data_IF_434855976044
#
_entry.id   IF_434855976044
#
_cell.length_a   1.000
_cell.length_b   1.000
_cell.length_c   1.000
_cell.angle_alpha   90.00
_cell.angle_beta   90.00
_cell.angle_gamma   90.00
#
_symmetry.space_group_name_H-M   'P 1'
#
loop_
_entity.id
_entity.type
_entity.pdbx_description
1 polymer ?
#
# COMPACT_ATOMS: atom_id res chain seq x y z
N UNK A 1 1.78 11.16 -1.51
CA UNK A 1 0.92 10.78 -0.08
C UNK A 1 0.87 11.16 0.66
N UNK A 2 0.20 11.83 1.76
CA UNK A 2 0.39 12.79 2.84
C UNK A 2 0.92 11.94 4.02
N UNK A 3 1.74 12.26 5.05
CA UNK A 3 1.98 11.74 6.35
C UNK A 3 1.33 10.68 7.03
N UNK A 4 0.11 11.21 7.24
CA UNK A 4 -0.25 10.11 8.18
C UNK A 4 -0.94 8.87 7.35
N UNK A 5 -1.39 9.14 6.20
CA UNK A 5 -1.16 8.05 5.78
C UNK A 5 -0.29 7.08 5.38
N UNK A 6 1.07 7.88 5.07
CA UNK A 6 2.16 6.86 5.31
C UNK A 6 2.82 6.33 6.22
N UNK A 7 2.57 7.40 7.30
CA UNK A 7 2.76 6.48 8.58
C UNK A 7 1.87 5.18 9.02
N UNK A 8 0.67 5.06 8.67
CA UNK A 8 -0.50 4.12 8.75
C UNK A 8 0.09 2.94 8.29
N UNK A 9 0.18 3.29 6.93
CA UNK A 9 1.05 1.61 6.38
C UNK A 9 2.71 1.08 6.82
N UNK A 10 3.11 2.63 7.40
CA UNK A 10 4.87 1.80 8.21
C UNK A 10 3.84 1.41 9.29
N UNK A 11 3.22 1.44 10.14
CA UNK A 11 2.57 0.58 11.47
C UNK A 11 2.77 -1.01 11.13
N UNK A 12 1.80 -1.06 9.92
CA UNK A 12 1.67 -2.87 9.87
C UNK A 12 2.59 -3.56 8.51
N UNK A 13 4.01 -2.43 8.28
CA UNK A 13 4.96 -2.28 7.89
C UNK A 13 5.26 -4.29 8.12
N UNK A 14 5.38 -5.03 9.17
CA UNK A 14 5.50 -5.98 9.09
C UNK A 14 4.89 -7.37 8.66
N UNK A 15 3.48 -6.86 8.85
CA UNK A 15 2.52 -7.84 8.37
C UNK A 15 2.80 -7.69 6.68
N UNK A 16 2.78 -6.88 5.97
CA UNK A 16 2.84 -5.96 4.64
C UNK A 16 4.04 -6.93 4.36
N UNK A 17 4.91 -6.99 4.71
CA UNK A 17 6.35 -7.95 4.05
C UNK A 17 5.88 -9.03 4.33
N UNK A 18 5.57 -9.72 5.57
CA UNK A 18 5.13 -11.03 5.63
C UNK A 18 4.45 -11.56 4.94
N UNK A 19 3.21 -11.03 4.80
CA UNK A 19 1.75 -12.03 4.20
C UNK A 19 1.43 -10.97 2.84
N UNK A 20 1.38 -10.30 2.37
CA UNK A 20 1.14 -9.38 1.12
C UNK A 20 1.30 -9.95 -0.34
N UNK A 21 0.95 -10.58 -0.77
CA UNK A 21 1.62 -10.87 -2.39
C UNK A 21 1.48 -9.44 -3.36
N UNK A 22 2.18 -8.89 -3.44
CA UNK A 22 2.68 -7.65 -4.14
C UNK A 22 2.12 -7.48 -5.40
N UNK A 23 2.03 -8.92 -6.11
CA UNK A 23 1.25 -8.94 -7.67
C UNK A 23 0.02 -8.60 -7.42
N UNK A 24 -0.21 -9.97 -6.44
CA UNK A 24 -2.00 -9.71 -7.16
C UNK A 24 -2.49 -8.63 -6.56
N UNK A 25 -1.58 -7.76 -5.31
CA UNK A 25 -1.98 -6.41 -4.87
C UNK A 25 -1.90 -5.72 -6.36
N UNK A 26 -0.79 -5.24 -6.92
CA UNK A 26 -0.67 -4.53 -8.06
C UNK A 26 -1.47 -4.95 -9.06
N UNK A 27 -2.01 -6.02 -9.53
CA UNK A 27 -2.85 -5.99 -10.50
C UNK A 27 -3.97 -5.74 -10.16
N UNK A 28 -4.42 -5.32 -9.08
CA UNK A 28 -6.12 -4.44 -8.41
C UNK A 28 -5.90 -3.23 -8.38
N UNK A 29 -4.82 -2.61 -8.57
CA UNK A 29 -4.49 -0.99 -8.48
C UNK A 29 -5.09 -0.43 -9.80
N UNK A 30 -5.54 0.95 -9.12
CA UNK A 30 -6.03 1.37 -10.23
C UNK A 30 -5.32 1.82 -11.79
N UNK A 31 -5.92 1.56 -12.66
CA UNK A 31 -5.46 1.72 -13.89
C UNK A 31 -4.35 3.24 -14.07
N UNK A 32 -3.81 3.10 -14.86
CA UNK A 32 -2.77 4.24 -14.40
C UNK A 32 -1.73 4.63 -13.41
N UNK A 33 -2.22 3.87 -12.37
CA UNK A 33 -1.60 4.52 -10.96
C UNK A 33 -0.30 4.15 -11.26
N UNK A 34 0.17 2.68 -11.50
CA UNK A 34 1.69 2.22 -11.88
C UNK A 34 1.75 2.83 -13.74
N UNK A 35 2.78 3.21 -14.22
CA UNK A 35 3.64 2.91 -15.50
C UNK A 35 4.01 1.57 -15.71
N UNK A 36 4.16 0.96 -16.77
CA UNK A 36 4.66 0.08 -17.04
C UNK A 36 5.80 -0.58 -16.74
N UNK A 37 7.01 0.43 -16.63
CA UNK A 37 8.88 0.42 -16.28
C UNK A 37 8.34 0.12 -14.64
N UNK A 38 7.55 0.42 -13.86
CA UNK A 38 6.99 0.45 -12.39
C UNK A 38 6.71 -0.54 -12.16
N UNK A 39 6.01 -1.06 -13.09
CA UNK A 39 5.16 -2.74 -13.23
C UNK A 39 6.10 -3.90 -13.21
N UNK A 40 6.71 -3.81 -14.61
CA UNK A 40 8.03 -4.37 -14.41
C UNK A 40 9.59 -4.44 -14.00
N UNK A 41 9.50 -3.46 -12.94
CA UNK A 41 10.72 -3.47 -11.91
C UNK A 41 10.00 -4.22 -10.34
N UNK A 42 8.53 -3.84 -10.79
CA UNK A 42 8.44 -4.87 -9.56
C UNK A 42 8.10 -6.51 -10.11
N UNK A 43 8.00 -6.74 -10.57
CA UNK A 43 8.17 -7.77 -10.93
C UNK A 43 9.40 -8.35 -11.59
N UNK A 44 10.27 -7.87 -12.16
CA UNK A 44 11.68 -8.51 -12.30
C UNK A 44 12.28 -8.06 -11.53
N UNK A 45 12.25 -7.56 -10.57
CA UNK A 45 13.20 -8.16 -8.83
C UNK A 45 13.18 -8.96 -8.95
N UNK A 46 14.10 -10.03 -9.35
CA UNK A 46 14.62 -11.29 -8.72
C UNK A 46 15.21 -11.69 -7.41
N UNK A 47 14.25 -10.71 -6.41
CA UNK A 47 14.38 -10.56 -4.91
C UNK A 47 12.93 -11.38 -4.35
N UNK A 48 13.21 -11.33 -3.15
CA UNK A 48 12.10 -12.21 -2.57
C UNK A 48 10.68 -11.24 -2.15
N UNK A 49 9.84 -12.24 -2.40
CA UNK A 49 8.05 -11.76 -2.18
C UNK A 49 8.46 -10.30 -0.94
N UNK A 50 9.24 -10.09 0.04
CA UNK A 50 9.31 -9.05 0.62
C UNK A 50 9.98 -8.03 0.07
N UNK A 51 10.89 -8.00 -0.83
CA UNK A 51 11.51 -7.23 -1.58
C UNK A 51 10.37 -6.51 -2.63
N UNK A 52 9.88 -6.85 -3.29
CA UNK A 52 8.57 -6.87 -4.18
C UNK A 52 7.42 -5.94 -3.10
N UNK A 53 7.61 -6.36 -1.85
CA UNK A 53 6.14 -5.56 -0.88
C UNK A 53 7.23 -4.05 -1.01
N UNK A 54 8.65 -3.86 -0.50
CA UNK A 54 9.02 -2.83 -0.42
C UNK A 54 8.85 -2.40 -1.88
N UNK A 55 8.98 -2.62 -2.84
CA UNK A 55 9.69 -1.68 -3.41
C UNK A 55 7.87 -1.32 -4.33
N UNK A 56 6.72 -2.07 -4.10
CA UNK A 56 5.27 -1.73 -4.45
C UNK A 56 5.28 -0.31 -3.25
N UNK A 57 5.57 -0.85 -1.94
CA UNK A 57 4.81 0.52 -1.18
C UNK A 57 6.17 1.67 -1.34
N UNK A 58 7.26 1.55 -1.21
CA UNK A 58 8.07 2.64 -2.02
C UNK A 58 7.54 3.58 -2.87
N UNK A 59 7.32 2.80 -3.98
CA UNK A 59 7.17 3.48 -5.28
C UNK A 59 5.21 4.55 -5.17
N UNK A 60 4.66 3.41 -3.96
CA UNK A 60 3.27 4.08 -4.16
C UNK A 60 3.42 5.71 -2.87
N UNK A 61 4.07 5.48 -1.88
CA UNK A 61 5.05 6.98 -1.39
C UNK A 61 5.53 7.99 -1.78
N UNK A 62 5.92 7.73 -2.99
CA UNK A 62 6.53 8.34 -4.07
C UNK A 62 5.65 9.20 -5.06
N UNK A 63 4.19 8.46 -5.20
CA UNK A 63 3.23 9.02 -6.28
C UNK A 63 2.65 10.24 -6.06
N UNK A 64 2.37 11.12 -6.22
CA UNK A 64 1.66 12.47 -6.47
C UNK A 64 0.09 11.82 -5.84
N UNK A 65 0.02 13.16 -4.84
CA UNK A 65 -1.80 12.95 -3.45
C UNK A 65 -2.53 13.28 -4.50
N UNK A 66 -2.33 14.12 -5.74
CA UNK A 66 -3.42 14.08 -6.85
C UNK A 66 -4.03 12.49 -7.37
N UNK A 67 -3.32 11.45 -7.29
CA UNK A 67 -3.36 10.63 -7.27
C UNK A 67 -4.00 8.99 -6.82
N UNK A 68 -3.80 9.98 -5.61
CA UNK A 68 -5.02 8.78 -4.58
C UNK A 68 -4.48 7.68 -4.37
N UNK A 69 -2.85 7.29 -4.07
CA UNK A 69 -2.09 6.59 -3.84
C UNK A 69 -2.36 5.37 -2.87
N UNK A 70 -2.95 6.02 -2.05
CA UNK A 70 -3.11 5.37 -0.08
C UNK A 70 -4.77 4.54 -0.23
N UNK A 71 -5.76 5.47 -0.99
CA UNK A 71 -6.83 5.31 -1.43
C UNK A 71 -7.52 3.63 -2.02
N UNK A 72 -6.19 4.01 -3.65
CA UNK A 72 -6.17 2.89 -4.44
C UNK A 72 -5.66 1.64 -3.87
N UNK A 73 -4.59 1.65 -3.27
CA UNK A 73 -3.54 0.86 -2.19
C UNK A 73 -4.84 -0.20 -1.22
N UNK A 74 -5.60 0.56 -0.71
CA UNK A 74 -6.49 -0.04 0.15
C UNK A 74 -7.22 -0.46 0.51
N UNK A 75 -8.19 0.04 -1.66
CA UNK A 75 -9.04 -0.56 -2.47
C UNK A 75 -8.57 -1.89 -3.17
N UNK A 76 -7.48 -1.87 -3.57
CA UNK A 76 -6.86 -3.11 -4.33
C UNK A 76 -6.70 -3.97 -3.06
N UNK A 77 -6.06 -3.80 -1.67
CA UNK A 77 -5.78 -4.71 -0.95
C UNK A 77 -7.42 -5.57 -0.53
N UNK A 78 -8.41 -4.94 -0.56
CA UNK A 78 -9.76 -5.54 0.11
C UNK A 78 -10.45 -6.02 -1.14
N UNK A 79 -9.92 -6.10 -2.90
CA UNK A 79 -10.17 -6.57 -3.80
C UNK A 79 -9.11 -7.97 -4.35
N UNK A 80 -8.20 -8.45 -3.29
CA UNK A 80 -7.05 -9.28 -3.60
C UNK A 80 -7.78 -10.76 -2.75
N UNK A 81 -8.11 -10.72 -1.85
CA UNK A 81 -8.62 -11.58 -1.18
C UNK A 81 -9.03 -11.32 0.53
N UNK A 82 -9.72 -12.37 0.66
CA UNK A 82 -9.95 -12.23 2.99
C UNK A 82 -8.96 -11.65 3.78
N UNK A 83 -8.23 -11.95 3.73
CA UNK A 83 -6.27 -11.54 4.43
C UNK A 83 -6.01 -10.60 4.20
N UNK A 84 -5.62 -9.79 2.74
CA UNK A 84 -5.96 -8.64 2.44
C UNK A 84 -6.67 -7.45 2.38
N UNK A 85 -8.13 -8.44 2.92
CA UNK A 85 -9.24 -7.21 3.14
C UNK A 85 -8.81 -7.25 5.33
N UNK A 86 -8.42 -7.46 5.96
CA UNK A 86 -8.52 -7.15 6.64
C UNK A 86 -7.28 -6.43 6.99
N UNK A 87 -6.19 -7.03 6.40
CA UNK A 87 -4.87 -5.84 6.22
C UNK A 87 -5.47 -4.40 6.17
N UNK A 88 -6.36 -4.31 4.99
CA UNK A 88 -6.82 -3.43 4.46
C UNK A 88 -7.16 -2.04 5.47
N UNK A 89 -8.36 -2.94 5.97
CA UNK A 89 -9.24 -2.59 7.13
C UNK A 89 -8.40 -1.73 8.59
N UNK A 90 -7.32 -3.19 8.72
CA UNK A 90 -6.66 -2.52 9.98
C UNK A 90 -5.84 -0.94 9.66
N UNK A 91 -5.13 -1.28 8.82
CA UNK A 91 -4.71 0.07 8.14
C UNK A 91 -5.39 1.30 8.14
N UNK A 92 -6.78 1.19 7.61
CA UNK A 92 -7.71 2.09 8.14
C UNK A 92 -7.82 2.86 8.69
N UNK A 93 -8.37 1.52 10.00
CA UNK A 93 -8.43 1.83 11.83
C UNK A 93 -7.20 2.78 11.84
N UNK A 94 -5.83 2.60 12.19
CA UNK A 94 -4.92 3.12 12.17
C UNK A 94 -4.79 4.26 11.74
N UNK A 95 -5.26 4.79 9.90
CA UNK A 95 -4.99 6.10 9.84
C UNK A 95 -6.39 6.73 10.40
N UNK A 96 -7.62 6.44 11.07
CA UNK A 96 -8.61 7.23 11.18
C UNK A 96 -7.98 7.80 12.66
N UNK A 97 -7.46 6.66 13.91
CA UNK A 97 -6.71 6.69 15.04
C UNK A 97 -5.55 8.07 14.81
N UNK A 98 -4.90 8.15 13.78
CA UNK A 98 -4.23 9.02 13.92
C UNK A 98 -4.60 10.74 13.61
N UNK A 99 -5.63 10.36 12.35
CA UNK A 99 -5.97 11.76 12.21
C UNK A 99 -6.45 13.00 13.40
N UNK A 100 -7.73 11.81 14.76
CA UNK A 100 -8.22 11.68 15.30
C UNK A 100 -7.06 12.48 16.84
N UNK A 101 -5.70 11.91 17.03
CA UNK A 101 -5.23 12.15 17.67
C UNK A 101 -4.50 13.22 17.12
N UNK A 102 -4.61 13.56 16.06
CA UNK A 102 -4.05 15.02 15.60
C UNK A 102 -4.57 16.33 16.12
N UNK A 103 -5.58 16.31 15.75
CA UNK A 103 -7.25 17.12 15.68
C UNK A 103 -7.30 17.11 17.41
N UNK A 104 -6.73 17.02 18.02
CA UNK A 104 -6.91 16.93 19.53
C UNK A 104 -5.34 17.84 20.46
N UNK A 105 -4.43 18.06 19.01
CA UNK A 105 -3.46 19.02 19.69
C UNK A 105 -3.67 20.46 19.23
#
# INVERSE_FOLDING_TARGET
MDREKQKAIEHHNAALMDSMDPLAVMDNLCAGLLSLVEKEFIKESHSTRRDRNRELISILFRKREELEPFEHFVQALKKTDANHEIMAKDILKTYVCRLLARSKR
#
